data_IF_782421068133
#
_entry.id   IF_782421068133
#
_cell.length_a   1.000
_cell.length_b   1.000
_cell.length_c   1.000
_cell.angle_alpha   90.00
_cell.angle_beta   90.00
_cell.angle_gamma   90.00
#
_symmetry.space_group_name_H-M   'P 1'
#
loop_
_entity.id
_entity.type
_entity.pdbx_description
1 polymer ?
#
# COMPACT_ATOMS: atom_id res chain seq x y z
N UNK A 1 -32.21 8.81 45.24
CA UNK A 1 -32.53 8.70 43.72
C UNK A 1 -31.26 9.24 43.41
N UNK A 2 -30.17 8.42 43.29
CA UNK A 2 -29.66 9.12 41.65
C UNK A 2 -29.00 7.48 41.70
N UNK A 3 -29.24 7.51 40.40
CA UNK A 3 -29.16 6.09 39.64
C UNK A 3 -27.37 6.29 38.77
N UNK A 4 -27.00 5.03 38.94
CA UNK A 4 -25.84 4.86 38.20
C UNK A 4 -24.93 5.19 36.92
N UNK A 5 -23.35 5.39 37.23
CA UNK A 5 -22.69 4.86 35.45
C UNK A 5 -21.83 4.32 35.91
N UNK A 6 -21.40 3.52 37.03
CA UNK A 6 -19.75 3.07 37.26
C UNK A 6 -19.33 1.46 36.14
N UNK A 7 -19.88 1.53 34.91
CA UNK A 7 -19.94 0.06 34.44
C UNK A 7 -19.29 0.21 33.49
N UNK A 8 -18.96 1.49 32.88
CA UNK A 8 -18.64 1.65 31.34
C UNK A 8 -16.88 1.46 31.75
N UNK A 9 -16.41 0.00 31.55
CA UNK A 9 -14.72 0.11 31.24
C UNK A 9 -14.22 -1.27 31.67
N UNK A 10 -15.01 -2.36 32.54
CA UNK A 10 -14.78 -3.07 32.44
C UNK A 10 -14.90 -4.38 30.93
N UNK A 11 -13.14 -4.23 30.77
CA UNK A 11 -13.31 -5.64 29.58
C UNK A 11 -13.30 -5.19 28.09
N UNK A 12 -13.01 -3.75 27.81
CA UNK A 12 -12.59 -3.41 26.88
C UNK A 12 -11.02 -3.40 26.76
N UNK A 13 -10.48 -4.49 26.01
CA UNK A 13 -9.47 -4.57 25.53
C UNK A 13 -8.77 -2.76 24.87
N UNK A 14 -7.47 -3.01 24.64
CA UNK A 14 -7.04 -1.71 24.34
C UNK A 14 -8.08 -1.62 22.52
N UNK A 15 -8.38 -0.62 21.96
CA UNK A 15 -8.93 -0.58 20.38
C UNK A 15 -7.80 -0.75 19.39
N UNK A 16 -8.63 -1.60 18.32
CA UNK A 16 -7.67 -2.00 17.46
C UNK A 16 -7.74 -1.12 16.24
N UNK A 17 -5.63 -1.05 16.35
CA UNK A 17 -5.21 0.24 15.74
C UNK A 17 -4.70 1.38 16.24
N UNK A 18 -4.64 0.94 17.88
CA UNK A 18 -4.04 1.82 19.08
C UNK A 18 -2.59 2.12 18.43
N UNK A 19 -2.06 2.71 18.44
CA UNK A 19 -0.54 2.80 18.22
C UNK A 19 0.02 3.08 19.59
N UNK A 20 1.54 2.43 19.78
CA UNK A 20 2.06 2.52 20.87
C UNK A 20 2.70 3.77 21.45
N UNK A 21 2.33 4.49 22.61
CA UNK A 21 2.54 5.55 22.95
C UNK A 21 4.06 5.96 22.72
N UNK A 22 4.84 4.82 23.20
CA UNK A 22 6.23 5.09 23.60
C UNK A 22 6.99 5.45 21.92
N UNK A 23 6.58 4.07 21.06
CA UNK A 23 6.85 4.71 19.59
C UNK A 23 6.31 5.75 18.99
N UNK A 24 4.95 6.19 19.22
CA UNK A 24 4.38 8.01 18.43
C UNK A 24 5.31 8.90 19.31
N UNK A 25 5.75 8.78 20.95
CA UNK A 25 6.36 10.10 21.21
C UNK A 25 7.93 9.94 20.31
N UNK A 26 8.68 8.82 20.56
CA UNK A 26 9.55 8.77 20.05
C UNK A 26 9.94 9.01 18.67
N UNK A 27 8.79 9.00 17.50
CA UNK A 27 8.36 9.46 16.18
C UNK A 27 8.13 10.95 15.89
N UNK A 28 7.68 11.65 17.34
CA UNK A 28 7.82 13.27 17.26
C UNK A 28 8.45 13.51 17.76
N UNK A 29 9.58 13.21 19.03
CA UNK A 29 10.83 13.67 18.68
C UNK A 29 12.10 13.29 17.77
N UNK A 30 11.42 13.12 17.09
CA UNK A 30 12.68 11.83 16.32
C UNK A 30 12.52 13.65 14.97
N UNK A 31 11.40 13.52 14.52
CA UNK A 31 10.71 14.59 13.40
C UNK A 31 11.07 15.73 13.77
N UNK A 32 10.77 16.32 15.23
CA UNK A 32 11.19 17.99 15.89
C UNK A 32 13.11 18.22 15.71
N UNK A 33 13.58 16.58 15.76
CA UNK A 33 14.93 16.55 15.69
C UNK A 33 15.27 16.81 14.75
N UNK A 34 14.70 16.39 13.48
CA UNK A 34 15.25 16.92 12.46
C UNK A 34 14.94 17.95 11.34
N UNK A 35 13.50 18.46 12.55
CA UNK A 35 13.51 20.13 12.09
C UNK A 35 14.34 20.90 12.11
N UNK A 36 14.83 20.64 13.90
CA UNK A 36 15.62 21.46 13.96
C UNK A 36 16.91 22.12 13.29
N UNK A 37 17.65 20.35 12.97
CA UNK A 37 18.74 20.16 12.15
C UNK A 37 18.87 21.18 11.07
N UNK A 38 17.60 20.99 10.27
CA UNK A 38 17.20 21.58 8.99
C UNK A 38 17.55 23.09 9.13
N UNK A 39 16.99 23.55 10.57
CA UNK A 39 16.96 25.15 10.97
C UNK A 39 18.05 25.42 10.78
N UNK A 40 18.95 24.71 11.05
CA UNK A 40 20.81 24.92 10.50
C UNK A 40 21.37 25.01 9.37
N UNK A 41 20.43 24.60 8.66
CA UNK A 41 21.09 24.83 6.88
C UNK A 41 20.31 25.76 5.85
N UNK A 42 18.78 25.69 6.67
CA UNK A 42 17.81 26.87 6.20
C UNK A 42 16.96 27.25 6.55
N UNK A 43 16.01 28.05 6.38
CA UNK A 43 14.63 28.63 7.41
C UNK A 43 13.54 27.66 7.12
N UNK A 44 13.73 26.77 6.09
CA UNK A 44 12.45 25.59 5.99
C UNK A 44 12.37 24.15 6.73
N UNK A 45 12.77 24.59 8.05
CA UNK A 45 13.22 23.01 9.03
C UNK A 45 13.66 21.88 8.23
N UNK A 46 12.72 21.22 8.48
CA UNK A 46 12.71 19.61 7.62
C UNK A 46 13.06 19.44 6.48
N UNK A 47 12.24 20.50 5.68
CA UNK A 47 12.54 21.18 4.03
C UNK A 47 13.96 20.85 3.61
N UNK A 48 14.90 22.14 4.63
CA UNK A 48 16.01 22.46 4.75
C UNK A 48 17.06 21.05 4.66
N UNK A 49 16.24 20.74 6.04
CA UNK A 49 17.31 19.05 6.40
C UNK A 49 17.49 17.91 5.23
N UNK A 50 16.07 17.89 4.22
CA UNK A 50 15.90 16.94 3.70
C UNK A 50 16.70 17.12 2.22
N UNK A 51 16.46 18.77 1.65
CA UNK A 51 17.42 19.39 1.10
C UNK A 51 18.84 19.19 0.88
N UNK A 52 19.41 19.07 1.83
CA UNK A 52 20.88 18.90 2.84
C UNK A 52 21.29 17.62 2.24
N UNK A 53 20.36 16.70 2.42
CA UNK A 53 20.79 15.72 2.19
C UNK A 53 20.93 14.88 1.02
N UNK A 54 19.69 15.00 0.00
CA UNK A 54 19.62 14.96 -0.94
C UNK A 54 21.24 15.24 -1.95
N UNK A 55 21.74 16.37 -1.81
CA UNK A 55 22.94 16.99 -2.06
C UNK A 55 24.20 15.86 -1.48
N UNK A 56 24.27 15.89 -0.54
CA UNK A 56 25.44 15.40 0.49
C UNK A 56 25.20 13.68 0.34
N UNK A 57 24.42 13.26 1.03
CA UNK A 57 23.80 11.99 0.84
C UNK A 57 23.18 11.32 0.13
N UNK A 58 22.60 11.47 -1.36
CA UNK A 58 21.82 10.75 -2.17
C UNK A 58 21.28 9.45 -1.80
N UNK A 59 22.36 8.22 -2.00
CA UNK A 59 22.18 6.87 -1.92
C UNK A 59 20.93 6.81 -0.58
N UNK A 60 21.25 7.42 0.65
CA UNK A 60 19.99 7.34 1.82
C UNK A 60 18.85 8.23 1.31
N UNK A 61 19.05 8.99 0.70
CA UNK A 61 17.85 9.78 0.21
C UNK A 61 16.71 9.69 -1.04
N UNK A 62 17.17 8.83 -2.16
CA UNK A 62 16.85 7.92 -3.11
C UNK A 62 16.05 6.69 -1.98
N UNK A 63 16.57 6.21 -0.86
CA UNK A 63 15.74 4.90 -0.26
C UNK A 63 15.01 5.60 0.71
N UNK A 64 14.45 6.81 0.58
CA UNK A 64 13.45 7.08 1.47
C UNK A 64 12.08 7.68 0.34
N UNK A 65 12.59 8.37 -0.96
CA UNK A 65 12.06 8.22 -1.95
C UNK A 65 11.39 7.35 -2.66
N UNK A 66 12.12 5.93 -2.35
CA UNK A 66 11.03 4.85 -3.06
C UNK A 66 10.53 4.12 -1.93
N UNK A 67 10.40 4.92 -0.55
CA UNK A 67 9.30 4.38 0.28
C UNK A 67 7.83 5.41 0.72
N UNK A 68 8.26 6.71 0.06
CA UNK A 68 7.22 7.65 0.20
C UNK A 68 6.34 7.77 -1.49
N UNK A 69 6.77 6.60 -2.46
CA UNK A 69 6.09 6.16 -3.69
C UNK A 69 5.41 5.63 -3.52
N UNK A 70 4.33 5.69 -3.78
CA UNK A 70 3.19 4.22 -3.11
C UNK A 70 3.68 3.46 -4.59
N UNK A 71 4.35 2.42 -3.88
CA UNK A 71 4.97 1.15 -4.48
C UNK A 71 3.60 0.05 -4.48
N UNK A 72 2.48 0.12 -4.35
CA UNK A 72 1.22 -0.36 -4.31
C UNK A 72 -0.09 0.16 -4.53
N UNK A 73 -0.90 0.36 -5.46
CA UNK A 73 -1.90 1.42 -5.27
C UNK A 73 -3.26 0.22 -4.36
N UNK A 74 -2.64 1.04 -3.26
CA UNK A 74 -3.60 0.46 -2.22
C UNK A 74 -4.93 1.15 -2.86
N UNK A 75 -5.77 0.06 -3.02
CA UNK A 75 -7.27 -0.03 -3.11
C UNK A 75 -8.44 0.80 -2.06
N UNK A 76 -7.57 1.53 -1.02
CA UNK A 76 -8.49 2.31 0.05
C UNK A 76 -9.63 3.52 -1.08
N UNK A 77 -9.33 3.63 -2.07
CA UNK A 77 -10.97 3.76 -3.21
C UNK A 77 -11.24 3.20 -3.60
N UNK A 78 -12.29 2.31 -2.85
CA UNK A 78 -12.51 1.09 -2.96
C UNK A 78 -13.62 1.21 -4.47
N UNK A 79 -13.90 1.92 -5.26
CA UNK A 79 -14.79 2.60 -5.84
C UNK A 79 -14.45 2.52 -7.62
N UNK A 80 -13.05 1.87 -7.70
CA UNK A 80 -12.50 2.07 -9.00
C UNK A 80 -11.54 0.90 -9.15
N UNK A 81 -11.65 -0.19 -8.86
CA UNK A 81 -10.29 -1.16 -9.10
C UNK A 81 -11.73 -2.40 -9.34
N UNK A 82 -12.55 -2.65 -10.53
CA UNK A 82 -13.38 -3.72 -10.89
C UNK A 82 -12.41 -4.89 -11.55
N UNK A 83 -11.62 -5.62 -10.59
CA UNK A 83 -10.95 -6.79 -11.20
C UNK A 83 -11.86 -7.85 -11.91
N UNK A 84 -12.08 -7.48 -12.65
CA UNK A 84 -12.98 -8.62 -13.38
C UNK A 84 -11.89 -9.78 -14.57
N UNK A 85 -12.20 -10.45 -13.34
CA UNK A 85 -11.64 -12.22 -13.80
C UNK A 85 -12.70 -12.96 -14.63
N UNK A 86 -12.28 -13.28 -15.81
CA UNK A 86 -13.35 -13.91 -16.81
C UNK A 86 -12.13 -14.85 -16.70
N UNK A 87 -12.56 -16.32 -16.14
CA UNK A 87 -12.18 -17.90 -16.33
C UNK A 87 -13.38 -18.35 -17.18
N UNK A 88 -12.41 -19.13 -18.65
CA UNK A 88 -12.95 -19.77 -19.18
C UNK A 88 -12.48 -20.90 -18.73
N UNK A 89 -13.45 -22.05 -19.08
CA UNK A 89 -13.03 -23.43 -18.56
C UNK A 89 -13.12 -24.09 -20.00
N UNK A 90 -11.69 -24.78 -20.55
CA UNK A 90 -11.88 -25.42 -21.69
C UNK A 90 -10.98 -26.15 -21.36
N UNK A 91 -12.70 -27.15 -21.96
CA UNK A 91 -12.34 -29.15 -21.83
C UNK A 91 -10.38 -29.71 -22.65
N UNK A 92 -9.80 -30.17 -22.05
CA UNK A 92 -8.87 -30.62 -22.51
C UNK A 92 -9.25 -31.63 -22.98
N UNK A 93 -9.11 -31.83 -24.79
CA UNK A 93 -9.06 -32.86 -25.09
C UNK A 93 -8.18 -34.03 -25.38
N UNK A 94 -8.54 -35.25 -24.91
CA UNK A 94 -7.30 -36.25 -24.89
C UNK A 94 -6.66 -36.41 -26.15
N UNK A 95 -5.45 -36.50 -26.24
CA UNK A 95 -4.85 -36.89 -27.67
C UNK A 95 -5.47 -37.92 -28.43
N UNK A 96 -6.31 -38.88 -28.01
CA UNK A 96 -6.33 -40.52 -28.41
C UNK A 96 -7.34 -40.00 -29.36
N UNK A 97 -8.10 -38.90 -29.29
CA UNK A 97 -9.38 -38.62 -30.56
C UNK A 97 -8.91 -37.60 -31.55
N UNK A 98 -7.26 -37.23 -31.81
CA UNK A 98 -6.82 -37.14 -32.43
C UNK A 98 -6.64 -38.23 -34.26
N UNK A 99 -7.11 -39.50 -34.12
CA UNK A 99 -7.08 -40.04 -35.25
C UNK A 99 -7.94 -40.31 -35.93
N UNK A 100 -9.42 -39.58 -35.93
CA UNK A 100 -10.06 -40.49 -36.39
C UNK A 100 -11.41 -39.62 -37.33
N UNK A 101 -10.76 -38.32 -37.60
CA UNK A 101 -11.45 -37.46 -38.80
C UNK A 101 -10.44 -36.62 -39.26
N UNK A 102 -10.35 -36.35 -40.56
CA UNK A 102 -9.59 -35.73 -41.18
C UNK A 102 -10.18 -33.75 -41.01
N UNK A 103 -9.42 -32.99 -40.11
CA UNK A 103 -9.86 -31.87 -40.37
C UNK A 103 -10.13 -30.96 -41.40
N UNK A 104 -11.70 -30.59 -41.58
CA UNK A 104 -12.33 -30.14 -42.92
C UNK A 104 -11.81 -28.76 -42.65
N UNK A 105 -11.26 -27.88 -42.93
CA UNK A 105 -11.23 -26.24 -43.07
C UNK A 105 -12.53 -26.10 -42.80
N UNK A 106 -12.47 -25.12 -42.19
CA UNK A 106 -13.38 -23.79 -41.61
C UNK A 106 -13.31 -23.15 -42.85
N UNK A 107 -14.28 -22.60 -43.93
CA UNK A 107 -14.05 -21.30 -44.80
C UNK A 107 -14.67 -20.58 -44.02
N UNK A 108 -13.79 -19.43 -43.99
CA UNK A 108 -14.44 -18.10 -43.56
C UNK A 108 -15.32 -17.67 -44.99
N UNK A 109 -16.43 -17.36 -43.81
CA UNK A 109 -17.87 -16.41 -44.93
C UNK A 109 -16.98 -14.82 -44.59
N UNK A 110 -16.08 -14.51 -45.66
CA UNK A 110 -15.88 -12.98 -45.80
C UNK A 110 -17.16 -12.60 -46.75
N UNK A 111 -17.75 -11.01 -46.21
CA UNK A 111 -18.56 -10.30 -46.55
C UNK A 111 -17.90 -9.07 -47.60
#
# INVERSE_FOLDING_TARGET
MIQDNSLALKGRGRPKGTVNKTTKIFKKALLTAAEQAGNQYGRDGLVSYLCYHAINNPVPFFSLLAKVLPLQVTGEDEEKTKVISRVEIVPMLSNETMSDKPYKGFRGNET
#
